data_IF_693596668152
#
_entry.id   IF_693596668152
#
_cell.length_a   1.000
_cell.length_b   1.000
_cell.length_c   1.000
_cell.angle_alpha   90.00
_cell.angle_beta   90.00
_cell.angle_gamma   90.00
#
_symmetry.space_group_name_H-M   'P 1'
#
loop_
_entity.id
_entity.type
_entity.pdbx_description
1 polymer ?
#
# COMPACT_ATOMS: atom_id res chain seq x y z
N UNK A 1 -27.52 3.51 24.57
CA UNK A 1 -27.42 3.88 22.51
C UNK A 1 -26.50 4.20 21.68
N UNK A 2 -26.10 3.21 21.33
CA UNK A 2 -24.74 3.53 19.76
C UNK A 2 -24.14 1.79 19.68
N UNK A 3 -25.50 1.61 18.90
CA UNK A 3 -25.09 0.11 18.73
C UNK A 3 -25.54 0.09 17.31
N UNK A 4 -26.46 1.26 16.56
CA UNK A 4 -27.07 1.16 15.36
C UNK A 4 -26.28 1.71 14.31
N UNK A 5 -25.11 2.16 14.87
CA UNK A 5 -24.74 3.68 13.37
C UNK A 5 -23.56 2.74 12.45
N UNK A 6 -23.44 1.56 12.57
CA UNK A 6 -22.50 0.26 12.27
C UNK A 6 -22.90 -0.26 10.67
N UNK A 7 -24.36 0.00 11.03
CA UNK A 7 -25.07 -0.46 9.92
C UNK A 7 -25.50 -0.39 8.98
N UNK A 8 -25.69 1.34 8.76
CA UNK A 8 -25.89 1.90 7.60
C UNK A 8 -24.77 2.41 6.54
N UNK A 9 -23.80 2.49 6.72
CA UNK A 9 -23.06 2.75 5.62
C UNK A 9 -22.13 1.89 5.02
N UNK A 10 -23.05 0.51 4.44
CA UNK A 10 -21.86 -0.33 3.89
C UNK A 10 -22.52 -1.29 3.32
N UNK A 11 -24.03 -1.28 2.33
CA UNK A 11 -24.65 -2.33 1.52
C UNK A 11 -23.25 -2.19 0.14
N UNK A 12 -23.05 -1.33 -0.07
CA UNK A 12 -22.15 -1.44 -1.36
C UNK A 12 -20.92 -1.85 -1.25
N UNK A 13 -19.86 -1.18 0.22
CA UNK A 13 -18.99 -1.62 1.17
C UNK A 13 -18.70 -3.21 1.30
N UNK A 14 -20.06 -4.02 1.63
CA UNK A 14 -20.36 -5.33 2.27
C UNK A 14 -20.27 -6.25 0.51
N UNK A 15 -20.80 -5.23 -0.14
CA UNK A 15 -21.23 -5.89 -1.96
C UNK A 15 -19.59 -6.29 -2.15
N UNK A 16 -18.64 -5.57 -2.00
CA UNK A 16 -17.57 -5.22 -2.41
C UNK A 16 -16.60 -6.03 -1.95
N UNK A 17 -16.75 -6.74 -0.36
CA UNK A 17 -15.52 -7.25 0.28
C UNK A 17 -15.79 -8.39 -0.01
N UNK A 18 -17.92 -8.99 -0.08
CA UNK A 18 -18.50 -10.46 -0.42
C UNK A 18 -17.35 -10.89 -1.41
N UNK A 19 -17.66 -10.15 -2.59
CA UNK A 19 -17.49 -10.13 -3.92
C UNK A 19 -15.80 -10.74 -4.36
N UNK A 20 -15.08 -9.73 -3.71
CA UNK A 20 -13.67 -10.00 -3.48
C UNK A 20 -13.52 -11.06 -2.91
N UNK A 21 -13.55 -11.94 -1.72
CA UNK A 21 -13.84 -12.48 -1.03
C UNK A 21 -13.72 -13.85 -1.83
N UNK A 22 -15.39 -14.05 -2.24
CA UNK A 22 -15.25 -15.02 -3.32
C UNK A 22 -14.58 -14.76 -4.27
N UNK A 23 -13.88 -14.08 -4.77
CA UNK A 23 -13.22 -14.78 -6.08
C UNK A 23 -11.73 -15.34 -5.79
N UNK A 24 -11.25 -14.33 -4.29
CA UNK A 24 -10.01 -14.75 -4.02
C UNK A 24 -10.26 -16.41 -3.36
N UNK A 25 -11.48 -16.67 -2.95
CA UNK A 25 -11.58 -18.20 -2.30
C UNK A 25 -11.79 -18.85 -3.45
N UNK A 26 -12.15 -18.23 -4.40
CA UNK A 26 -12.53 -19.34 -5.68
C UNK A 26 -10.83 -19.24 -6.65
N UNK A 27 -9.74 -18.54 -6.31
CA UNK A 27 -8.92 -18.86 -6.88
C UNK A 27 -8.14 -19.65 -5.94
N UNK A 28 -8.58 -20.47 -5.43
CA UNK A 28 -7.58 -21.60 -3.92
C UNK A 28 -7.99 -22.91 -5.26
N UNK A 29 -8.77 -23.00 -5.67
CA UNK A 29 -9.42 -24.13 -6.53
C UNK A 29 -8.59 -24.01 -7.91
N UNK A 30 -7.72 -23.01 -8.38
CA UNK A 30 -7.21 -23.04 -9.59
C UNK A 30 -6.19 -23.58 -9.39
N UNK A 31 -5.78 -24.63 -9.46
CA UNK A 31 -4.17 -25.20 -10.42
C UNK A 31 -3.07 -23.89 -10.47
N UNK A 32 -2.07 -23.61 -9.69
CA UNK A 32 -1.57 -22.20 -9.75
C UNK A 32 -0.34 -22.93 -11.20
N UNK A 33 -1.15 -22.66 -12.43
CA UNK A 33 -0.51 -22.72 -13.40
C UNK A 33 0.05 -21.06 -14.09
N UNK A 34 1.91 -21.41 -13.95
CA UNK A 34 2.14 -19.53 -14.13
C UNK A 34 1.49 -18.37 -15.12
N UNK A 35 0.63 -19.36 -15.87
CA UNK A 35 0.10 -18.32 -17.00
C UNK A 35 -1.30 -17.57 -16.51
N UNK A 36 -1.97 -18.32 -15.69
CA UNK A 36 -2.63 -17.82 -14.74
C UNK A 36 -2.80 -16.70 -13.46
N UNK A 37 -1.46 -17.20 -13.07
CA UNK A 37 -1.04 -15.62 -11.87
C UNK A 37 -1.10 -14.28 -12.36
N UNK A 38 -0.54 -13.99 -13.33
CA UNK A 38 -0.57 -12.93 -13.64
C UNK A 38 -2.04 -12.08 -13.63
N UNK A 39 -3.16 -12.96 -14.27
CA UNK A 39 -4.56 -12.77 -14.09
C UNK A 39 -5.29 -12.57 -13.22
N UNK A 40 -4.51 -13.60 -12.38
CA UNK A 40 -5.49 -13.79 -10.71
C UNK A 40 -4.68 -12.12 -9.88
N UNK A 41 -3.01 -11.72 -9.60
CA UNK A 41 -2.46 -11.20 -9.12
C UNK A 41 -3.42 -9.47 -10.03
N UNK A 42 -3.96 -9.41 -11.19
CA UNK A 42 -4.42 -8.28 -11.41
C UNK A 42 -5.67 -7.90 -10.96
N UNK A 43 -6.68 -9.24 -10.79
CA UNK A 43 -7.83 -9.08 -10.57
C UNK A 43 -7.60 -8.72 -9.15
N UNK A 44 -6.90 -8.97 -8.39
CA UNK A 44 -6.82 -8.89 -6.59
C UNK A 44 -6.55 -7.30 -6.75
N UNK A 45 -5.74 -6.88 -7.42
CA UNK A 45 -4.80 -5.69 -7.46
C UNK A 45 -6.76 -4.24 -7.64
N UNK A 46 -6.78 -4.87 -8.78
CA UNK A 46 -8.16 -4.79 -9.44
C UNK A 46 -9.33 -3.93 -8.47
N UNK A 47 -9.97 -5.44 -7.23
CA UNK A 47 -10.92 -5.24 -6.71
C UNK A 47 -10.25 -4.73 -5.69
N UNK A 48 -8.72 -4.22 -4.68
CA UNK A 48 -8.63 -3.59 -3.79
C UNK A 48 -8.92 -2.59 -4.42
N UNK A 49 -8.22 -2.01 -5.72
CA UNK A 49 -8.30 -0.38 -5.69
C UNK A 49 -9.99 0.18 -6.18
N UNK A 50 -10.82 -1.25 -6.23
CA UNK A 50 -12.13 -0.74 -6.81
C UNK A 50 -13.19 -0.77 -4.90
N UNK A 51 -12.12 -1.67 -3.89
CA UNK A 51 -13.14 -1.38 -2.65
C UNK A 51 -12.51 -0.03 -2.23
N UNK A 52 -11.55 0.35 -1.78
CA UNK A 52 -11.00 1.72 -2.02
C UNK A 52 -11.92 3.06 -2.59
N UNK A 53 -12.27 3.21 -4.01
CA UNK A 53 -12.58 3.59 -4.69
C UNK A 53 -14.03 3.90 -4.05
N UNK A 54 -14.81 2.57 -4.07
CA UNK A 54 -16.35 2.66 -3.16
C UNK A 54 -16.20 2.80 -2.08
N UNK A 55 -14.99 2.46 -0.78
CA UNK A 55 -15.01 3.29 0.39
C UNK A 55 -14.79 4.60 0.82
N UNK A 56 -14.17 5.32 -0.53
CA UNK A 56 -13.61 6.86 -0.73
C UNK A 56 -15.05 7.83 -1.27
N UNK A 57 -15.69 6.67 -2.06
CA UNK A 57 -16.61 7.38 -2.53
C UNK A 57 -18.20 7.60 -1.79
N UNK A 58 -18.39 6.42 -0.64
CA UNK A 58 -19.79 6.24 -0.45
C UNK A 58 -19.75 6.19 0.85
N UNK A 59 -18.79 6.80 2.07
CA UNK A 59 -18.71 6.05 3.36
C UNK A 59 -18.07 7.87 3.64
N UNK A 60 -19.39 8.00 4.64
CA UNK A 60 -19.53 9.44 5.68
C UNK A 60 -17.51 9.41 5.92
N UNK A 61 -17.50 10.61 6.30
CA UNK A 61 -15.58 10.94 6.87
C UNK A 61 -16.21 11.10 8.44
N UNK A 62 -16.78 10.08 9.04
CA UNK A 62 -17.00 9.80 10.34
C UNK A 62 -15.66 8.44 10.62
N UNK A 63 -15.82 8.37 12.44
CA UNK A 63 -14.76 7.95 12.99
C UNK A 63 -14.47 6.33 12.71
N UNK A 64 -15.64 5.56 11.75
CA UNK A 64 -15.60 4.20 11.25
C UNK A 64 -14.50 4.59 10.33
N UNK A 65 -14.43 5.57 8.85
CA UNK A 65 -14.20 6.15 8.10
C UNK A 65 -12.17 5.92 8.12
N UNK A 66 -11.86 6.85 9.03
CA UNK A 66 -11.04 7.19 9.80
C UNK A 66 -10.33 6.37 10.63
N UNK A 67 -10.84 5.26 11.29
CA UNK A 67 -10.47 3.57 11.54
C UNK A 67 -9.65 3.30 10.10
N UNK A 68 -10.90 3.26 9.42
CA UNK A 68 -10.30 2.27 7.94
C UNK A 68 -9.17 2.45 7.43
N UNK A 69 -8.99 3.98 7.33
CA UNK A 69 -8.20 5.05 6.21
C UNK A 69 -6.85 4.34 7.71
N UNK A 70 -6.78 4.64 8.59
CA UNK A 70 -5.65 4.49 9.32
C UNK A 70 -5.37 3.41 9.58
N UNK A 71 -5.60 1.77 9.48
CA UNK A 71 -5.38 0.44 9.09
C UNK A 71 -4.89 0.33 8.18
N UNK A 72 -5.16 0.64 6.69
CA UNK A 72 -5.02 0.72 5.63
C UNK A 72 -3.69 1.36 5.37
N UNK A 73 -3.17 2.80 6.01
CA UNK A 73 -1.83 3.44 5.54
C UNK A 73 -0.83 2.63 6.36
N UNK A 74 -1.24 2.15 7.82
CA UNK A 74 -0.22 1.18 8.53
C UNK A 74 -0.02 0.16 8.03
N UNK A 75 -0.75 -0.31 7.38
CA UNK A 75 -0.55 -1.90 6.31
C UNK A 75 0.20 -1.26 5.28
N UNK A 76 0.20 -0.16 4.53
CA UNK A 76 0.38 0.41 3.18
C UNK A 76 2.22 0.30 3.78
N UNK A 77 2.24 1.26 5.24
CA UNK A 77 3.69 1.41 4.97
C UNK A 77 4.83 0.00 5.31
N UNK A 78 4.16 -0.53 6.50
CA UNK A 78 4.48 -1.92 6.38
C UNK A 78 5.01 -3.07 5.33
N UNK A 79 4.38 -3.11 4.64
CA UNK A 79 4.44 -3.65 3.11
C UNK A 79 5.73 -2.81 2.19
N UNK A 80 5.47 -1.25 2.75
CA UNK A 80 6.57 -0.31 1.81
C UNK A 80 8.00 -1.02 2.75
N UNK A 81 8.12 -0.63 3.90
CA UNK A 81 9.01 -1.28 4.90
C UNK A 81 9.47 -2.67 4.34
N UNK A 82 8.88 -4.02 3.97
CA UNK A 82 9.03 -5.23 3.86
C UNK A 82 9.53 -5.38 2.68
N UNK A 83 9.31 -4.37 1.63
CA UNK A 83 9.92 -4.34 -0.01
C UNK A 83 11.23 -3.97 0.43
N UNK A 84 11.14 -2.84 0.97
CA UNK A 84 12.79 -2.34 0.83
C UNK A 84 13.97 -3.44 1.75
N UNK A 85 13.36 -4.15 3.06
CA UNK A 85 13.66 -4.98 3.87
C UNK A 85 14.31 -6.09 2.75
N UNK A 86 13.34 -6.54 2.25
CA UNK A 86 13.92 -7.55 1.06
C UNK A 86 15.03 -7.29 0.49
N UNK A 87 15.17 -6.20 -0.27
CA UNK A 87 15.88 -5.72 -1.17
C UNK A 87 17.71 -5.59 -0.21
N UNK A 88 17.58 -5.48 1.17
CA UNK A 88 18.58 -5.01 2.05
C UNK A 88 19.30 -6.35 2.23
N UNK A 89 18.46 -7.34 2.91
CA UNK A 89 18.88 -8.85 3.15
C UNK A 89 18.90 -9.74 2.32
N UNK A 90 17.89 -10.21 1.48
CA UNK A 90 17.97 -10.93 0.39
C UNK A 90 18.99 -10.64 -0.90
N UNK A 91 18.90 -9.65 -1.49
CA UNK A 91 19.71 -9.05 -2.40
C UNK A 91 20.41 -7.88 -2.02
N UNK A 92 21.38 -7.79 -1.14
CA UNK A 92 22.45 -7.31 -0.81
C UNK A 92 23.32 -7.72 -1.47
N UNK A 93 24.01 -7.38 -2.77
CA UNK A 93 24.89 -7.74 -2.99
C UNK A 93 26.46 -7.43 -2.48
N UNK A 94 27.35 -8.26 -2.23
CA UNK A 94 28.53 -8.27 -1.78
C UNK A 94 28.93 -6.93 -2.00
N UNK A 95 29.75 -6.04 -1.59
CA UNK A 95 30.04 -5.02 -1.69
C UNK A 95 30.43 -4.43 -3.07
N UNK A 96 31.70 -5.37 -3.89
CA UNK A 96 31.15 -4.91 -5.32
C UNK A 96 30.02 -4.82 -6.25
N UNK A 97 29.09 -5.44 -5.96
CA UNK A 97 28.02 -5.49 -6.52
C UNK A 97 27.29 -4.10 -6.47
N UNK A 98 27.55 -3.23 -5.26
CA UNK A 98 26.71 -2.11 -5.64
C UNK A 98 26.81 -0.88 -6.91
N UNK A 99 26.08 -0.98 -7.44
CA UNK A 99 26.18 0.19 -8.29
C UNK A 99 26.01 -0.68 -9.93
N UNK A 100 26.30 -1.72 -10.07
CA UNK A 100 26.38 -2.71 -11.41
C UNK A 100 25.12 -2.46 -12.02
N UNK A 101 24.76 -3.14 -13.43
CA UNK A 101 23.61 -3.42 -13.81
C UNK A 101 22.31 -3.70 -13.35
N UNK A 102 23.23 -5.19 -12.57
CA UNK A 102 22.24 -5.84 -12.37
C UNK A 102 21.58 -5.45 -10.56
N UNK A 103 22.25 -4.98 -10.20
CA UNK A 103 21.75 -3.66 -8.77
C UNK A 103 20.76 -3.02 -9.07
N UNK A 104 20.92 -2.12 -10.51
CA UNK A 104 19.80 -0.79 -10.66
C UNK A 104 18.66 -1.83 -11.54
N UNK A 105 18.43 -2.68 -11.80
CA UNK A 105 17.55 -3.33 -12.38
C UNK A 105 16.51 -3.97 -11.07
N UNK A 106 17.07 -4.28 -10.17
CA UNK A 106 16.60 -4.79 -9.18
C UNK A 106 16.04 -3.77 -8.17
N UNK A 107 17.02 -2.16 -8.25
CA UNK A 107 15.75 -1.53 -7.34
C UNK A 107 14.82 -0.59 -8.57
N UNK A 108 15.18 -0.81 -9.52
CA UNK A 108 14.18 -0.54 -10.82
C UNK A 108 12.78 -1.78 -10.52
N UNK A 109 12.79 -2.93 -10.21
CA UNK A 109 12.08 -3.95 -10.07
C UNK A 109 11.37 -3.51 -8.72
N UNK A 110 12.00 -3.01 -7.46
CA UNK A 110 11.66 -2.57 -6.09
C UNK A 110 10.60 -0.75 -6.27
N UNK A 111 10.90 -0.57 -6.71
CA UNK A 111 10.44 1.04 -6.90
C UNK A 111 9.02 0.35 -7.73
N UNK A 112 9.05 -0.13 -9.16
CA UNK A 112 7.90 -1.00 -9.55
C UNK A 112 7.09 -1.49 -8.79
N UNK A 113 7.14 -2.76 -7.67
CA UNK A 113 6.79 -3.61 -6.93
C UNK A 113 6.22 -2.49 -6.44
N UNK A 114 6.57 -1.41 -5.92
CA UNK A 114 5.75 -0.25 -5.06
C UNK A 114 4.86 0.90 -5.60
N UNK A 115 5.11 0.12 -6.78
CA UNK A 115 4.24 1.34 -7.74
C UNK A 115 4.74 2.72 -8.10
N UNK A 116 5.80 2.73 -7.48
CA UNK A 116 6.90 4.27 -7.56
C UNK A 116 7.65 4.62 -8.35
N UNK A 117 8.06 4.19 -9.53
CA UNK A 117 9.15 3.86 -10.67
C UNK A 117 9.10 5.07 -11.27
N UNK A 118 7.50 5.76 -11.69
CA UNK A 118 7.70 6.51 -12.58
C UNK A 118 7.73 8.24 -11.76
N UNK A 119 7.41 7.96 -10.57
CA UNK A 119 7.47 9.10 -9.72
C UNK A 119 8.94 9.36 -9.69
N UNK A 120 9.42 8.19 -9.20
CA UNK A 120 11.24 8.29 -8.82
C UNK A 120 11.61 8.92 -9.60
N UNK A 121 11.41 8.26 -11.21
CA UNK A 121 12.45 8.81 -12.07
C UNK A 121 11.90 10.24 -12.75
N UNK A 122 11.09 11.13 -12.72
CA UNK A 122 10.28 11.88 -12.73
C UNK A 122 11.18 12.67 -12.20
N UNK A 123 11.03 12.68 -10.23
CA UNK A 123 11.93 13.27 -9.28
C UNK A 123 13.93 13.44 -9.60
N UNK A 124 13.88 12.24 -9.37
CA UNK A 124 15.49 11.85 -9.23
C UNK A 124 15.92 11.21 -10.64
N UNK A 125 15.93 10.73 -12.01
CA UNK A 125 15.86 10.95 -13.24
C UNK A 125 16.79 9.52 -13.62
N UNK A 126 17.85 9.06 -12.36
CA UNK A 126 18.66 7.91 -12.68
C UNK A 126 18.50 7.28 -11.32
N UNK A 127 19.14 5.52 -11.23
CA UNK A 127 18.63 5.03 -10.23
C UNK A 127 20.06 4.88 -9.36
N UNK A 128 19.49 5.23 -8.05
CA UNK A 128 20.88 5.19 -7.21
C UNK A 128 19.82 4.82 -5.57
N UNK A 129 20.92 4.04 -5.19
CA UNK A 129 20.32 2.99 -4.22
C UNK A 129 19.78 3.95 -3.22
N UNK A 130 20.52 4.71 -2.91
CA UNK A 130 20.00 6.04 -1.35
C UNK A 130 19.18 6.68 -1.57
N UNK A 131 18.69 6.82 -3.10
CA UNK A 131 17.98 8.32 -3.48
C UNK A 131 16.32 6.94 -3.41
N UNK A 132 16.45 6.01 -3.88
CA UNK A 132 15.62 4.53 -3.70
C UNK A 132 15.04 4.36 -2.31
N UNK A 133 16.04 4.53 -1.78
CA UNK A 133 15.52 4.06 -0.26
C UNK A 133 15.17 5.20 0.34
N UNK A 134 15.66 6.39 0.15
CA UNK A 134 14.66 7.52 0.40
C UNK A 134 13.39 8.05 -0.04
N UNK A 135 13.28 7.72 -0.96
CA UNK A 135 12.35 7.97 -1.63
C UNK A 135 10.99 7.22 -1.35
N UNK A 136 11.65 6.22 -1.10
CA UNK A 136 10.40 4.53 -0.69
C UNK A 136 10.09 5.22 0.89
N UNK A 137 11.02 5.56 1.88
CA UNK A 137 10.88 6.19 3.02
C UNK A 137 10.61 6.82 3.63
N UNK A 138 11.16 8.38 2.81
CA UNK A 138 10.95 9.78 3.72
C UNK A 138 10.13 10.38 2.77
N UNK A 139 9.71 9.73 1.26
CA UNK A 139 9.09 11.26 0.56
C UNK A 139 7.90 11.13 1.03
N UNK A 140 7.19 12.44 1.65
CA UNK A 140 6.29 13.30 1.80
C UNK A 140 4.80 12.92 0.91
N UNK A 141 5.42 13.05 -0.33
CA UNK A 141 4.38 13.37 -1.48
C UNK A 141 4.00 11.55 -1.84
N UNK A 142 4.57 10.64 -2.45
CA UNK A 142 4.74 9.56 -2.44
C UNK A 142 3.92 8.82 -1.28
N UNK A 143 2.49 8.32 -2.35
CA UNK A 143 1.10 7.91 -1.26
C UNK A 143 1.74 6.03 -0.55
N UNK A 144 2.81 5.60 -1.30
CA UNK A 144 3.38 4.52 -0.72
C UNK A 144 4.57 4.99 0.10
N UNK A 145 5.34 5.94 0.52
CA UNK A 145 6.74 5.91 1.36
C UNK A 145 6.18 6.09 2.80
N UNK A 146 6.67 4.89 3.26
CA UNK A 146 6.31 4.95 5.19
C UNK A 146 6.04 6.25 5.53
N UNK A 147 6.99 7.44 5.42
CA UNK A 147 6.57 8.42 6.02
C UNK A 147 5.22 8.92 5.71
N UNK A 148 5.07 9.21 4.82
CA UNK A 148 3.81 9.76 3.66
C UNK A 148 2.51 8.97 4.60
N UNK A 149 2.52 7.95 4.49
CA UNK A 149 1.54 6.44 5.24
C UNK A 149 1.57 7.05 7.20
N UNK A 150 2.76 6.92 7.84
CA UNK A 150 2.40 7.34 9.15
C UNK A 150 1.79 8.76 9.18
N UNK A 151 2.21 9.72 8.08
CA UNK A 151 1.81 11.26 8.86
C UNK A 151 0.16 11.28 8.00
N UNK A 152 -0.49 10.17 7.44
CA UNK A 152 -1.61 9.76 6.99
C UNK A 152 -2.47 9.08 7.94
N UNK A 153 -2.26 8.04 8.61
CA UNK A 153 -2.36 7.66 9.72
C UNK A 153 -2.51 8.19 11.43
N UNK A 154 -1.43 9.00 11.89
CA UNK A 154 -2.03 10.37 12.57
C UNK A 154 -2.97 11.51 12.57
N UNK A 155 -3.01 12.05 10.88
CA UNK A 155 -4.08 12.44 10.70
C UNK A 155 -5.27 11.56 11.67
N UNK A 156 -5.68 10.83 10.51
CA UNK A 156 -6.32 10.08 11.43
C UNK A 156 -6.83 9.51 12.71
N UNK A 157 -5.89 9.57 13.30
CA UNK A 157 -5.39 8.80 14.46
C UNK A 157 -6.44 10.43 15.62
N UNK A 158 -5.71 11.71 15.04
CA UNK A 158 -6.50 12.82 15.49
C UNK A 158 -8.03 13.27 15.54
N UNK A 159 -8.37 12.35 14.32
CA UNK A 159 -9.71 12.79 13.75
C UNK A 159 -10.57 12.35 14.69
N UNK A 160 -10.00 10.92 15.25
CA UNK A 160 -10.67 9.81 16.00
C UNK A 160 -11.01 10.35 17.51
N UNK A 161 -9.23 10.78 18.48
CA UNK A 161 -9.30 11.10 19.36
C UNK A 161 -9.60 11.95 19.78
N UNK A 162 -9.78 13.22 18.90
CA UNK A 162 -10.09 14.46 19.07
C UNK A 162 -8.84 15.86 19.71
N UNK A 163 -7.76 14.71 20.09
CA UNK A 163 -6.17 15.28 20.53
C UNK A 163 -5.76 16.05 19.56
N UNK A 164 -5.00 17.16 20.15
CA UNK A 164 -4.31 18.25 18.80
C UNK A 164 -2.96 17.37 18.25
N UNK A 165 -2.66 18.14 17.08
CA UNK A 165 -1.94 17.43 16.55
C UNK A 165 -0.40 17.32 17.07
N UNK A 166 0.05 16.83 17.37
CA UNK A 166 1.85 16.86 18.07
C UNK A 166 1.37 16.31 19.69
N UNK A 167 0.28 15.65 19.76
CA UNK A 167 0.44 14.91 21.24
C UNK A 167 0.62 13.36 21.37
N UNK A 168 0.73 12.99 19.94
CA UNK A 168 1.22 11.39 20.18
C UNK A 168 3.35 11.38 19.81
#
# INVERSE_FOLDING_TARGET
GGTNDVDINAPEMWEQINTFYLSVSRAKEFSLKLDHLHDFFSQIRNGSNQFIGVTDSTMSRDEGWHFARMGRMIERADKTSRIVDMKYFILLPKSYDVGTPIDNIQWSALLSSASGFHMYKQKYGTIDPIYVAKFLILDHNFPRAVHYCLLKAEESLHKISGAPVGTF
#
